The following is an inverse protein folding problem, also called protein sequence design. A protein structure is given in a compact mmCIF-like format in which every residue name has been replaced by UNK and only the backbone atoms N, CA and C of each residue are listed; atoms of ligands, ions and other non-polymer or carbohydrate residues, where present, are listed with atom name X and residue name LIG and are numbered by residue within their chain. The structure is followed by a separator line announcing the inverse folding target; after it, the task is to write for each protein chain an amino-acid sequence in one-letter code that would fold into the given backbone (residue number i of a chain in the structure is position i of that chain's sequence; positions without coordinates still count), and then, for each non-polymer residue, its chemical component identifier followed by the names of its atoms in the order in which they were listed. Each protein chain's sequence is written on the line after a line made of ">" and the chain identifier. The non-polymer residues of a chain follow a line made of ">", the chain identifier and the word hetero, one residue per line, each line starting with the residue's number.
data_IF_248112979080
#
_entry.id   IF_248112979080
#
_cell.length_a   1.000
_cell.length_b   1.000
_cell.length_c   1.000
_cell.angle_alpha   90.00
_cell.angle_beta   90.00
_cell.angle_gamma   90.00
#
_symmetry.space_group_name_H-M   'P 1'
#
loop_
_entity.id
_entity.type
_entity.pdbx_description
1 polymer ?
#
# COMPACT_ATOMS: atom_id res chain seq x y z
N UNK A 1 20.14 6.40 -4.15
CA UNK A 1 20.89 5.38 -4.83
C UNK A 1 21.95 5.15 -3.57
N UNK A 2 22.05 3.91 -2.82
CA UNK A 2 22.68 3.94 -1.90
C UNK A 2 23.74 3.42 -2.66
N UNK A 3 24.91 4.17 -1.72
CA UNK A 3 26.47 4.36 -2.72
C UNK A 3 27.39 3.20 -1.72
N UNK A 4 26.75 2.92 -0.69
CA UNK A 4 27.71 2.15 -0.11
C UNK A 4 27.84 0.62 -0.19
N UNK A 5 27.25 -0.22 -0.71
CA UNK A 5 27.87 -1.38 -0.76
C UNK A 5 28.23 -1.95 -2.27
N UNK A 6 27.60 -0.76 -3.15
CA UNK A 6 28.30 -0.55 -4.60
C UNK A 6 29.49 -0.40 -4.60
N UNK A 7 30.22 0.98 -4.06
CA UNK A 7 31.33 1.40 -3.26
C UNK A 7 32.22 0.55 -2.78
N UNK A 8 31.90 -0.30 -1.73
CA UNK A 8 32.78 -1.03 -0.94
C UNK A 8 33.33 -2.00 -2.14
N UNK A 9 32.31 -2.84 -3.40
CA UNK A 9 32.59 -3.74 -3.41
C UNK A 9 33.28 -3.40 -4.93
N UNK A 10 33.22 -2.21 -5.55
CA UNK A 10 33.81 -1.77 -6.27
C UNK A 10 35.51 -1.27 -5.97
N UNK A 11 35.57 -1.21 -4.68
CA UNK A 11 37.23 -0.75 -4.17
C UNK A 11 37.86 -2.01 -3.58
N UNK A 12 36.47 -3.00 -2.81
CA UNK A 12 36.88 -4.29 -3.08
C UNK A 12 38.03 -5.36 -4.29
N UNK A 13 37.15 -5.01 -5.56
CA UNK A 13 37.69 -5.30 -6.83
C UNK A 13 39.12 -4.60 -7.04
N UNK A 14 39.07 -3.57 -6.92
CA UNK A 14 40.49 -2.49 -7.38
C UNK A 14 41.52 -2.56 -6.32
N UNK A 15 41.16 -3.22 -5.28
CA UNK A 15 42.20 -3.53 -3.88
C UNK A 15 42.72 -5.07 -4.30
N UNK A 16 41.94 -5.67 -4.58
CA UNK A 16 42.19 -7.24 -5.07
C UNK A 16 43.04 -7.48 -6.31
N UNK A 17 42.56 -6.21 -7.09
CA UNK A 17 43.60 -6.56 -8.64
C UNK A 17 45.07 -5.52 -8.35
N UNK A 18 44.81 -4.42 -7.44
CA UNK A 18 46.08 -3.88 -7.21
C UNK A 18 46.79 -5.37 -6.81
N UNK A 19 46.31 -5.56 -5.14
CA UNK A 19 47.05 -6.97 -4.39
C UNK A 19 47.85 -7.99 -5.66
N UNK A 20 47.00 -8.08 -6.51
CA UNK A 20 47.18 -9.72 -7.41
C UNK A 20 48.61 -8.54 -8.58
N UNK A 21 48.25 -7.92 -9.13
CA UNK A 21 49.54 -7.11 -9.46
C UNK A 21 50.16 -6.95 -8.55
N UNK A 22 50.77 -6.56 -7.71
CA UNK A 22 51.81 -6.13 -6.66
C UNK A 22 52.34 -8.00 -6.70
N UNK A 23 51.50 -8.55 -6.08
CA UNK A 23 52.02 -9.97 -5.74
C UNK A 23 52.83 -10.67 -6.74
N UNK A 24 52.04 -10.77 -8.19
CA UNK A 24 53.09 -11.17 -9.29
C UNK A 24 54.10 -11.05 -9.70
N UNK A 25 53.67 -9.66 -9.47
CA UNK A 25 55.27 -8.79 -9.89
C UNK A 25 56.29 -9.27 -9.09
N UNK A 26 56.19 -8.84 -8.10
CA UNK A 26 57.41 -9.52 -6.99
C UNK A 26 57.56 -10.73 -6.46
N UNK A 27 56.95 -11.96 -7.57
CA UNK A 27 56.84 -12.96 -7.22
C UNK A 27 57.81 -12.94 -8.82
N UNK A 28 57.44 -12.43 -9.63
CA UNK A 28 58.31 -12.58 -11.27
C UNK A 28 60.29 -11.63 -10.52
N UNK A 29 60.18 -11.37 -9.82
CA UNK A 29 61.57 -10.75 -9.45
C UNK A 29 62.23 -11.54 -8.08
N UNK A 30 61.94 -12.79 -8.25
CA UNK A 30 62.46 -14.00 -7.33
C UNK A 30 62.79 -13.30 -5.97
N UNK A 31 62.31 -12.18 -5.61
CA UNK A 31 62.66 -11.58 -4.23
C UNK A 31 62.05 -12.60 -2.70
N UNK A 32 61.21 -13.58 -2.95
CA UNK A 32 60.18 -14.18 -2.25
C UNK A 32 61.24 -15.72 -1.75
N UNK A 33 61.83 -15.93 -0.69
CA UNK A 33 62.23 -17.33 -0.30
C UNK A 33 60.92 -18.42 -0.30
N UNK A 34 61.17 -19.26 0.23
CA UNK A 34 59.60 -20.72 0.03
C UNK A 34 58.98 -20.64 0.81
N UNK A 35 59.17 -19.96 2.08
CA UNK A 35 58.24 -19.57 3.32
C UNK A 35 57.57 -18.23 2.54
N UNK A 36 57.84 -17.60 1.61
CA UNK A 36 57.77 -15.76 1.41
C UNK A 36 56.51 -16.54 0.46
N UNK A 37 56.92 -17.51 -0.56
CA UNK A 37 56.07 -18.32 -1.72
C UNK A 37 54.67 -18.23 -1.01
N UNK A 38 54.54 -19.23 0.31
CA UNK A 38 53.56 -19.74 0.95
C UNK A 38 52.74 -18.75 1.76
N UNK A 39 52.98 -17.78 2.29
CA UNK A 39 52.60 -16.55 2.89
C UNK A 39 51.22 -15.93 1.85
N UNK A 40 52.25 -15.70 0.54
CA UNK A 40 51.67 -14.88 -0.66
C UNK A 40 50.22 -16.07 -1.33
N UNK A 41 50.43 -17.39 -1.27
CA UNK A 41 49.35 -18.31 -1.52
C UNK A 41 48.76 -18.27 -0.56
N UNK A 42 48.62 -17.96 1.22
CA UNK A 42 47.44 -18.27 1.57
C UNK A 42 46.96 -16.84 1.84
N UNK A 43 47.52 -15.83 1.39
CA UNK A 43 47.47 -14.17 1.44
C UNK A 43 46.26 -14.07 0.40
N UNK A 44 46.62 -15.24 -0.67
CA UNK A 44 45.88 -14.95 -2.22
C UNK A 44 44.22 -15.28 -1.99
N UNK A 45 44.82 -17.07 -1.27
CA UNK A 45 42.92 -17.14 -1.09
C UNK A 45 42.76 -16.86 0.03
N UNK A 46 43.26 -15.83 0.65
CA UNK A 46 41.85 -15.14 1.61
C UNK A 46 41.78 -14.06 1.37
N UNK A 47 42.06 -13.07 0.26
CA UNK A 47 41.89 -11.91 -0.61
C UNK A 47 40.90 -12.57 -1.83
N UNK A 48 40.61 -13.60 -2.39
CA UNK A 48 39.90 -14.54 -3.22
C UNK A 48 38.44 -15.06 -2.20
N UNK A 49 38.64 -15.68 -1.36
CA UNK A 49 37.64 -15.58 -0.48
C UNK A 49 36.72 -14.49 0.07
N UNK A 50 37.56 -13.33 0.22
CA UNK A 50 36.52 -11.47 0.64
C UNK A 50 36.44 -11.76 -0.83
N UNK A 51 36.90 -11.79 -1.61
CA UNK A 51 36.03 -10.92 -3.14
C UNK A 51 34.60 -11.75 -3.63
N UNK A 52 34.78 -13.33 -3.48
CA UNK A 52 33.69 -14.06 -3.71
C UNK A 52 33.06 -13.40 -2.33
N UNK A 53 32.92 -13.21 -1.56
CA UNK A 53 31.89 -13.20 -0.61
C UNK A 53 31.30 -11.68 -0.62
N UNK A 54 32.42 -10.81 -1.00
CA UNK A 54 31.80 -9.46 -1.39
C UNK A 54 31.40 -9.10 -2.37
N UNK A 55 31.22 -9.94 -3.59
CA UNK A 55 30.35 -10.53 -4.37
C UNK A 55 29.19 -10.93 -3.96
N UNK A 56 28.75 -11.89 -3.57
CA UNK A 56 27.81 -12.78 -3.58
C UNK A 56 26.91 -11.77 -2.65
N UNK A 57 27.31 -11.23 -1.61
CA UNK A 57 26.44 -10.10 -1.04
C UNK A 57 26.33 -8.67 -1.59
N UNK A 58 27.21 -8.56 -2.51
CA UNK A 58 26.46 -7.59 -3.61
C UNK A 58 25.39 -7.57 -4.47
N UNK A 59 25.56 -8.77 -5.35
CA UNK A 59 24.48 -9.37 -5.90
C UNK A 59 22.81 -9.84 -5.00
N UNK A 60 23.52 -10.55 -3.66
CA UNK A 60 21.96 -10.57 -2.94
C UNK A 60 21.29 -9.28 -2.43
N UNK A 61 22.07 -7.84 -2.48
CA UNK A 61 21.41 -6.73 -2.43
C UNK A 61 20.67 -6.68 -3.69
N UNK A 62 21.62 -6.54 -5.14
CA UNK A 62 20.99 -5.98 -6.17
C UNK A 62 19.46 -7.11 -6.45
N UNK A 63 19.74 -8.15 -6.00
CA UNK A 63 18.26 -9.04 -6.42
C UNK A 63 17.25 -8.53 -5.35
N UNK A 64 17.50 -8.36 -4.35
CA UNK A 64 16.62 -8.36 -2.85
C UNK A 64 15.69 -6.87 -3.68
N UNK A 65 16.89 -5.83 -3.94
CA UNK A 65 15.82 -4.36 -4.81
C UNK A 65 14.86 -4.79 -5.32
N UNK A 66 15.20 -5.55 -6.61
CA UNK A 66 14.49 -6.06 -7.89
C UNK A 66 13.34 -6.44 -7.48
N UNK A 67 13.36 -7.80 -6.60
CA UNK A 67 11.98 -8.57 -5.89
C UNK A 67 11.12 -7.75 -4.92
N UNK A 68 12.01 -6.38 -4.54
CA UNK A 68 11.00 -5.54 -3.72
C UNK A 68 10.11 -4.74 -4.82
N UNK A 69 10.46 -4.40 -5.79
CA UNK A 69 9.92 -3.63 -6.66
C UNK A 69 9.04 -4.59 -7.03
N UNK A 70 9.04 -5.47 -7.51
CA UNK A 70 8.24 -6.43 -8.27
C UNK A 70 7.18 -6.72 -7.33
N UNK A 71 7.24 -7.00 -6.20
CA UNK A 71 5.97 -7.10 -5.34
C UNK A 71 4.78 -6.21 -5.51
N UNK A 72 5.72 -4.63 -4.93
CA UNK A 72 5.24 -3.87 -4.77
C UNK A 72 4.03 -3.36 -5.92
N UNK A 73 4.93 -3.74 -7.24
CA UNK A 73 4.49 -3.96 -8.46
C UNK A 73 2.75 -4.40 -8.99
N UNK A 74 3.33 -5.68 -8.39
CA UNK A 74 2.03 -6.84 -8.63
C UNK A 74 0.71 -6.80 -7.39
N UNK A 75 1.20 -5.41 -5.95
CA UNK A 75 0.12 -4.75 -5.38
C UNK A 75 -0.26 -3.96 -5.67
N UNK A 76 0.50 -3.13 -6.70
CA UNK A 76 -0.32 -2.27 -6.69
C UNK A 76 -1.58 -2.12 -8.29
N UNK A 77 -0.36 -3.01 -8.97
CA UNK A 77 -1.47 -3.92 -9.98
C UNK A 77 -3.35 -4.41 -9.77
N UNK A 78 -3.37 -5.28 -8.50
CA UNK A 78 -4.05 -5.33 -7.93
C UNK A 78 -5.01 -4.45 -7.25
N UNK A 79 -4.23 -3.73 -6.30
CA UNK A 79 -5.13 -2.41 -5.75
C UNK A 79 -5.67 -1.71 -7.21
N UNK A 80 -5.06 -1.13 -8.20
CA UNK A 80 -5.42 -0.52 -9.44
C UNK A 80 -6.98 -1.60 -10.15
N UNK A 81 -6.83 -3.05 -10.12
CA UNK A 81 -7.84 -3.41 -10.55
C UNK A 81 -9.12 -3.49 -9.82
N UNK A 82 -9.02 -3.92 -8.32
CA UNK A 82 -10.08 -3.50 -7.40
C UNK A 82 -10.61 -2.22 -7.58
N UNK A 83 -9.77 -1.17 -7.50
CA UNK A 83 -10.31 0.16 -7.49
C UNK A 83 -11.16 0.67 -9.12
N UNK A 84 -10.72 -0.07 -10.05
CA UNK A 84 -10.74 0.72 -11.32
C UNK A 84 -12.12 -0.20 -11.02
N UNK A 85 -12.46 -1.35 -10.52
CA UNK A 85 -13.82 -2.19 -10.87
C UNK A 85 -14.77 -1.59 -9.39
N UNK A 86 -14.54 -0.59 -8.70
CA UNK A 86 -15.29 0.18 -7.74
C UNK A 86 -15.79 1.42 -8.49
N UNK A 87 -14.57 2.14 -9.32
CA UNK A 87 -14.92 3.04 -10.36
C UNK A 87 -16.17 3.17 -10.74
N UNK A 88 -16.05 1.70 -11.40
CA UNK A 88 -16.98 1.32 -12.69
C UNK A 88 -18.54 0.76 -12.16
N UNK A 89 -18.67 0.99 -10.56
CA UNK A 89 -20.18 -0.03 -10.13
C UNK A 89 -19.52 0.32 -8.67
N UNK A 90 -19.73 1.54 -8.28
CA UNK A 90 -19.59 1.76 -6.94
C UNK A 90 -20.60 1.08 -5.94
N UNK A 91 -21.61 0.96 -6.58
CA UNK A 91 -22.89 -0.08 -6.00
C UNK A 91 -23.21 -1.55 -6.37
N UNK A 92 -21.70 -1.99 -7.38
CA UNK A 92 -21.48 -3.15 -7.15
C UNK A 92 -22.78 -3.89 -8.29
N UNK A 93 -23.21 -2.47 -9.20
CA UNK A 93 -24.63 -2.81 -9.93
C UNK A 93 -25.68 -3.15 -9.02
N UNK A 94 -25.86 -2.93 -8.34
CA UNK A 94 -26.88 -2.49 -7.56
C UNK A 94 -28.08 -1.42 -7.68
N UNK A 95 -29.17 -1.38 -8.06
CA UNK A 95 -30.14 -0.09 -8.29
C UNK A 95 -31.03 -0.11 -7.44
N UNK A 96 -31.55 -0.17 -5.68
CA UNK A 96 -31.99 0.21 -4.94
C UNK A 96 -30.96 1.16 -4.29
N UNK A 97 -31.87 2.21 -4.50
CA UNK A 97 -31.19 3.19 -2.81
C UNK A 97 -32.68 3.50 -1.90
N UNK A 98 -32.33 2.54 -0.60
CA UNK A 98 -33.24 2.89 -0.02
C UNK A 98 -31.99 2.48 1.55
N UNK A 99 -32.30 3.44 2.51
CA UNK A 99 -32.11 2.94 4.57
C UNK A 99 -32.94 2.38 4.82
N UNK A 100 -32.17 1.37 5.41
CA UNK A 100 -33.11 0.14 6.21
C UNK A 100 -33.99 1.09 7.21
N UNK A 101 -34.82 0.41 7.54
CA UNK A 101 -35.71 1.14 8.43
C UNK A 101 -36.05 0.01 9.62
N UNK A 102 -35.66 0.70 10.90
CA UNK A 102 -35.76 -0.35 12.21
C UNK A 102 -37.26 -1.66 12.12
N UNK A 103 -37.91 -1.51 11.16
CA UNK A 103 -39.10 -2.52 11.03
C UNK A 103 -38.61 -3.42 10.09
N UNK A 104 -37.20 -3.49 9.42
CA UNK A 104 -36.74 -4.63 8.73
C UNK A 104 -36.29 -5.61 9.64
N UNK A 105 -36.48 -6.63 8.98
CA UNK A 105 -35.71 -7.94 9.46
C UNK A 105 -34.34 -8.21 9.05
N UNK A 106 -33.61 -8.53 10.12
CA UNK A 106 -32.11 -8.11 9.98
C UNK A 106 -31.57 -9.70 9.48
N UNK A 107 -30.47 -10.03 9.12
CA UNK A 107 -29.58 -11.31 9.31
C UNK A 107 -28.30 -11.17 9.72
N UNK A 108 -28.08 -11.92 10.52
CA UNK A 108 -26.77 -12.13 11.17
C UNK A 108 -26.02 -12.96 11.11
N UNK A 109 -24.50 -12.42 10.95
CA UNK A 109 -23.26 -13.45 10.70
C UNK A 109 -23.37 -14.62 11.41
N UNK A 110 -23.42 -16.03 11.53
CA UNK A 110 -22.95 -16.60 12.37
C UNK A 110 -21.82 -16.99 13.30
N UNK A 111 -20.93 -16.67 12.26
CA UNK A 111 -19.50 -16.77 12.18
C UNK A 111 -18.49 -15.44 12.46
N UNK A 112 -16.87 -15.51 12.17
CA UNK A 112 -16.06 -14.29 12.08
C UNK A 112 -15.32 -14.49 10.99
N UNK A 113 -15.09 -13.63 10.83
CA UNK A 113 -14.02 -13.64 9.32
C UNK A 113 -13.82 -11.98 8.58
N UNK A 114 -13.18 -12.48 7.59
CA UNK A 114 -13.24 -10.85 6.75
C UNK A 114 -14.28 -11.69 5.60
N UNK A 115 -15.04 -10.27 5.13
CA UNK A 115 -16.29 -11.10 4.44
C UNK A 115 -15.36 -10.90 2.57
N UNK A 116 -15.40 -11.93 2.06
CA UNK A 116 -14.33 -11.52 0.66
C UNK A 116 -14.82 -12.07 -0.36
N UNK A 117 -16.63 -12.66 -0.50
CA UNK A 117 -17.46 -12.41 -1.56
C UNK A 117 -18.59 -12.99 -1.74
N UNK A 118 -19.82 -11.68 -1.65
CA UNK A 118 -21.44 -11.31 -2.14
C UNK A 118 -21.66 -12.25 -3.08
N UNK A 119 -22.59 -13.45 -3.49
CA UNK A 119 -23.32 -14.17 -4.35
C UNK A 119 -24.21 -12.68 -4.60
N UNK A 120 -24.43 -11.65 -4.86
CA UNK A 120 -25.61 -11.32 -5.48
C UNK A 120 -26.37 -11.98 -6.54
N UNK A 121 -26.38 -12.33 -7.20
CA UNK A 121 -27.01 -13.15 -8.46
C UNK A 121 -27.84 -14.27 -7.58
N UNK A 122 -27.53 -14.99 -6.72
CA UNK A 122 -28.50 -15.50 -5.72
C UNK A 122 -29.39 -14.55 -4.53
N UNK A 123 -29.11 -13.71 -4.38
CA UNK A 123 -29.39 -12.84 -3.31
C UNK A 123 -30.69 -12.09 -4.61
N UNK A 124 -30.42 -11.13 -5.58
CA UNK A 124 -31.68 -11.18 -6.28
C UNK A 124 -32.30 -12.00 -6.98
N UNK A 125 -31.84 -13.37 -6.90
CA UNK A 125 -33.43 -14.48 -7.31
C UNK A 125 -34.41 -14.83 -5.95
N UNK A 126 -33.37 -14.49 -4.90
CA UNK A 126 -34.13 -15.10 -3.53
C UNK A 126 -34.94 -13.84 -3.59
N UNK A 127 -34.65 -12.33 -3.40
CA UNK A 127 -35.68 -11.11 -3.22
C UNK A 127 -36.46 -11.06 -4.71
N UNK A 128 -36.27 -11.66 -5.70
CA UNK A 128 -37.45 -11.55 -7.03
C UNK A 128 -38.25 -13.04 -6.38
N UNK A 129 -38.22 -14.38 -5.77
CA UNK A 129 -39.00 -15.08 -5.14
C UNK A 129 -39.94 -15.24 -4.31
N UNK A 130 -39.52 -14.04 -3.01
CA UNK A 130 -40.31 -13.69 -2.12
C UNK A 130 -40.79 -11.92 -2.44
N UNK A 131 -40.55 -11.70 -3.65
CA UNK A 131 -40.76 -9.98 -3.73
C UNK A 131 -40.69 -9.04 -2.74
N UNK A 132 -39.34 -9.45 -2.17
CA UNK A 132 -38.56 -8.65 -1.06
C UNK A 132 -37.62 -7.51 -1.64
N UNK A 133 -37.41 -6.72 -0.47
CA UNK A 133 -35.98 -5.77 -1.39
C UNK A 133 -34.66 -6.00 -0.19
N UNK A 134 -33.55 -6.62 -0.41
CA UNK A 134 -32.24 -6.71 0.47
C UNK A 134 -31.34 -5.32 0.44
N UNK A 135 -31.17 -4.95 1.62
CA UNK A 135 -29.90 -4.12 1.79
C UNK A 135 -28.98 -4.95 2.49
N UNK A 136 -28.00 -4.45 1.90
CA UNK A 136 -26.54 -5.26 2.35
C UNK A 136 -25.90 -4.13 3.34
N UNK A 137 -25.64 -4.68 4.32
CA UNK A 137 -25.12 -3.73 5.12
C UNK A 137 -23.46 -3.99 5.49
N UNK A 138 -22.76 -4.85 4.31
CA UNK A 138 -21.29 -5.26 4.79
C UNK A 138 -20.62 -4.56 3.41
N UNK A 139 -19.64 -4.41 3.34
CA UNK A 139 -19.16 -3.96 2.12
C UNK A 139 -18.02 -5.92 2.10
N UNK A 140 -16.83 -5.50 0.96
CA UNK A 140 -16.27 -6.37 0.91
C UNK A 140 -14.70 -6.15 1.67
N UNK A 141 -14.18 -7.28 2.19
CA UNK A 141 -12.86 -6.76 3.21
C UNK A 141 -13.38 -6.21 4.49
N UNK A 142 -14.68 -6.37 5.09
CA UNK A 142 -15.03 -5.94 6.43
C UNK A 142 -14.21 -7.27 7.34
N UNK A 143 -14.25 -6.98 8.78
CA UNK A 143 -14.21 -8.21 9.94
C UNK A 143 -15.52 -8.26 10.45
N UNK A 144 -15.97 -9.25 10.48
CA UNK A 144 -17.32 -9.24 11.03
C UNK A 144 -17.34 -10.58 12.52
N UNK A 145 -17.94 -10.37 13.37
CA UNK A 145 -18.37 -11.06 14.24
C UNK A 145 -19.52 -11.44 14.30
N UNK A 146 -19.97 -12.78 15.22
CA UNK A 146 -21.07 -13.65 15.13
C UNK A 146 -22.14 -12.96 15.32
N UNK A 147 -22.14 -11.51 15.03
CA UNK A 147 -23.49 -10.99 15.43
C UNK A 147 -23.85 -9.60 14.51
N UNK A 148 -22.82 -9.54 13.87
CA UNK A 148 -22.76 -8.51 12.56
C UNK A 148 -24.23 -8.87 11.85
N UNK A 149 -24.65 -7.53 11.19
CA UNK A 149 -25.77 -7.74 10.61
C UNK A 149 -25.32 -7.57 8.88
N UNK A 150 -25.62 -8.77 8.33
CA UNK A 150 -25.50 -8.94 6.53
C UNK A 150 -25.95 -7.97 5.71
N UNK A 151 -27.32 -8.20 6.35
CA UNK A 151 -28.21 -7.31 5.34
C UNK A 151 -29.44 -7.39 6.40
N UNK A 152 -30.52 -5.99 5.60
CA UNK A 152 -31.66 -6.16 6.36
C UNK A 152 -32.69 -6.44 4.89
N UNK A 153 -33.67 -7.28 5.17
CA UNK A 153 -34.77 -7.36 3.88
C UNK A 153 -36.06 -7.09 4.71
N UNK A 154 -36.69 -6.12 3.32
CA UNK A 154 -37.97 -5.55 3.25
C UNK A 154 -38.98 -6.78 2.85
N UNK A 155 -39.49 -7.64 3.44
CA UNK A 155 -40.05 -8.86 3.28
C UNK A 155 -40.30 -9.96 3.88
N UNK A 156 -40.85 -10.90 3.34
CA UNK A 156 -40.74 -12.39 4.04
C UNK A 156 -39.63 -13.55 3.81
N UNK A 157 -38.74 -13.55 3.45
CA UNK A 157 -37.78 -14.90 3.53
C UNK A 157 -37.46 -15.46 4.20
N UNK A 158 -38.24 -16.85 4.61
CA UNK A 158 -38.49 -17.67 5.70
C UNK A 158 -37.04 -18.13 6.14
N UNK A 159 -36.17 -18.13 5.19
CA UNK A 159 -34.44 -18.80 5.38
C UNK A 159 -33.84 -18.20 5.56
N UNK A 160 -33.39 -17.68 6.74
CA UNK A 160 -32.43 -16.83 6.77
C UNK A 160 -30.88 -17.50 6.37
N UNK A 161 -30.88 -19.00 6.19
CA UNK A 161 -30.10 -19.92 6.03
C UNK A 161 -29.14 -19.83 4.78
N UNK A 162 -30.34 -19.39 3.82
CA UNK A 162 -30.26 -19.26 2.08
C UNK A 162 -29.39 -17.59 2.29
N UNK A 163 -29.52 -16.69 2.86
CA UNK A 163 -29.21 -15.42 2.72
C UNK A 163 -28.02 -15.53 3.33
N UNK A 164 -27.83 -16.02 4.18
CA UNK A 164 -26.46 -16.21 4.93
C UNK A 164 -25.35 -16.86 3.81
N UNK A 165 -25.79 -18.29 3.38
CA UNK A 165 -24.99 -19.11 2.57
C UNK A 165 -24.48 -18.18 1.21
N UNK A 166 -24.89 -17.11 0.81
CA UNK A 166 -24.80 -16.06 -0.18
C UNK A 166 -23.45 -15.08 0.22
N UNK A 167 -23.38 -14.84 1.62
CA UNK A 167 -21.80 -14.01 2.15
C UNK A 167 -21.29 -15.77 2.46
N UNK A 168 -19.70 -14.69 2.07
CA UNK A 168 -18.04 -15.94 1.89
C UNK A 168 -17.43 -15.43 2.58
N UNK A 169 -17.12 -16.04 3.67
CA UNK A 169 -16.06 -15.36 4.62
C UNK A 169 -14.38 -15.93 4.53
N UNK A 170 -13.90 -15.03 4.92
CA UNK A 170 -12.24 -16.27 4.62
C UNK A 170 -11.54 -15.81 6.35
N UNK A 171 -10.41 -16.57 6.19
CA UNK A 171 -9.59 -16.13 7.45
C UNK A 171 -8.67 -15.10 7.40
N UNK A 172 -8.29 -14.08 6.10
CA UNK A 172 -7.42 -13.48 5.49
C UNK A 172 -8.55 -12.35 4.22
N UNK A 173 -8.09 -11.52 4.04
CA UNK A 173 -8.54 -10.14 3.24
C UNK A 173 -7.97 -10.96 2.01
N UNK A 174 -9.03 -10.55 0.79
CA UNK A 174 -7.99 -10.79 -0.59
C UNK A 174 -8.31 -9.33 -1.10
N UNK A 175 -7.67 -9.48 -1.97
CA UNK A 175 -7.43 -7.79 -3.01
C UNK A 175 -8.32 -7.86 -3.98
N UNK A 176 -9.17 -8.92 -4.29
CA UNK A 176 -10.07 -8.99 -5.35
C UNK A 176 -11.59 -8.06 -4.40
N UNK A 177 -11.65 -7.66 -5.17
CA UNK A 177 -13.12 -6.39 -4.74
C UNK A 177 -12.81 -5.48 -3.70
N UNK A 178 -11.99 -5.55 -2.60
CA UNK A 178 -11.38 -4.59 -1.89
C UNK A 178 -10.34 -3.84 -2.26
N UNK A 179 -10.74 -2.67 -2.62
CA UNK A 179 -10.00 -1.23 -2.81
C UNK A 179 -9.26 -0.45 -2.04
N UNK A 180 -9.57 -0.87 -0.65
CA UNK A 180 -8.98 -0.33 0.29
C UNK A 180 -7.20 -1.44 1.02
N UNK A 181 -7.62 -2.22 0.86
CA UNK A 181 -6.55 -3.70 1.14
C UNK A 181 -5.31 -3.46 0.46
N UNK A 182 -5.47 -3.30 -1.05
CA UNK A 182 -3.81 -2.82 -1.65
C UNK A 182 -3.37 -1.82 -1.13
N UNK A 183 -3.87 -0.30 -0.59
CA UNK A 183 -3.30 0.53 0.05
C UNK A 183 -2.97 0.84 1.41
N UNK A 184 -3.72 -0.24 1.93
CA UNK A 184 -3.17 -1.06 2.72
C UNK A 184 -1.79 -1.87 3.04
N UNK A 185 -1.62 -2.44 1.99
CA UNK A 185 -0.61 -3.44 2.22
C UNK A 185 0.50 -2.44 1.91
N UNK A 186 0.61 -1.85 0.81
CA UNK A 186 1.72 -0.92 0.03
C UNK A 186 1.67 0.23 1.20
N UNK A 187 1.00 0.75 2.01
CA UNK A 187 1.58 1.19 3.66
C UNK A 187 2.14 0.96 4.48
N UNK A 188 1.72 -0.63 4.63
CA UNK A 188 3.02 -1.41 5.62
C UNK A 188 4.07 -1.36 4.94
N UNK A 189 4.19 -1.44 3.69
CA UNK A 189 5.19 -1.88 3.04
C UNK A 189 5.83 -0.61 2.91
N UNK A 190 5.58 0.70 3.03
CA UNK A 190 6.08 2.10 3.38
C UNK A 190 6.56 2.04 4.84
N UNK A 191 5.83 1.46 5.70
CA UNK A 191 6.42 1.59 7.23
C UNK A 191 7.16 0.46 7.53
N UNK A 192 7.09 -0.66 7.45
CA UNK A 192 8.39 -1.44 6.75
C UNK A 192 10.01 -1.05 6.74
N UNK A 193 9.79 -0.46 6.10
CA UNK A 193 10.70 0.69 4.86
C UNK A 193 11.37 1.64 6.21
N UNK A 194 10.22 2.30 6.58
CA UNK A 194 10.67 3.51 7.74
C UNK A 194 11.09 3.08 8.97
N UNK A 195 11.25 1.76 9.32
CA UNK A 195 11.56 0.93 10.71
C UNK A 195 12.54 1.33 10.66
N UNK A 196 13.10 1.49 11.73
CA UNK A 196 14.83 1.69 12.13
C UNK A 196 15.88 0.94 11.78
N UNK A 197 15.07 -0.68 11.30
CA UNK A 197 15.77 -1.19 11.13
C UNK A 197 16.14 -1.50 9.73
N UNK A 198 15.48 -0.53 8.93
CA UNK A 198 15.50 -0.69 7.67
C UNK A 198 16.00 0.55 7.37
N UNK A 199 15.22 1.72 7.59
CA UNK A 199 15.58 3.39 7.22
C UNK A 199 16.20 3.28 5.52
N UNK A 200 15.09 2.96 4.66
CA UNK A 200 14.76 3.19 3.52
C UNK A 200 13.78 3.92 3.35
N UNK A 201 14.40 5.27 3.48
CA UNK A 201 13.15 6.59 2.22
C UNK A 201 12.77 6.49 1.47
N UNK A 202 13.47 5.63 0.22
CA UNK A 202 13.52 5.89 -0.55
C UNK A 202 12.30 4.99 -1.29
N UNK A 203 12.74 3.84 -0.57
CA UNK A 203 11.05 2.85 -1.05
C UNK A 203 9.82 3.47 -0.55
N UNK A 204 9.58 4.29 0.88
CA UNK A 204 8.41 4.81 1.58
C UNK A 204 7.75 5.55 0.74
N UNK A 205 8.65 7.01 0.22
CA UNK A 205 8.63 7.81 -0.98
C UNK A 205 7.96 7.16 -1.97
N UNK A 206 8.56 6.04 -2.82
CA UNK A 206 8.28 5.38 -3.96
C UNK A 206 6.90 4.97 -3.75
N UNK A 207 6.46 3.93 -2.83
CA UNK A 207 4.71 3.32 -1.99
C UNK A 207 3.99 4.80 -2.20
N UNK A 208 4.82 5.77 -1.97
CA UNK A 208 3.54 7.17 -1.52
C UNK A 208 3.17 7.50 -2.89
N UNK A 209 4.46 7.54 -3.56
CA UNK A 209 3.82 8.12 -5.31
C UNK A 209 2.92 7.02 -5.69
N UNK A 210 3.77 5.99 -5.86
CA UNK A 210 2.60 4.67 -6.69
C UNK A 210 1.03 4.80 -5.85
N UNK A 211 0.88 5.31 -4.78
CA UNK A 211 -0.05 5.39 -4.13
C UNK A 211 -1.15 6.70 -4.81
N UNK A 212 -0.63 7.46 -5.01
CA UNK A 212 -0.86 8.64 -5.49
C UNK A 212 -1.45 8.46 -7.39
N UNK A 213 -0.05 7.91 -7.94
CA UNK A 213 -0.49 7.54 -9.74
C UNK A 213 -2.12 6.65 -9.67
N UNK A 214 -1.97 6.11 -8.62
CA UNK A 214 -3.07 4.71 -8.47
C UNK A 214 -4.65 5.97 -8.35
N UNK A 215 -4.67 6.62 -7.65
CA UNK A 215 -5.71 7.78 -7.15
C UNK A 215 -6.10 8.56 -8.44
N UNK A 216 -5.26 8.73 -9.19
CA UNK A 216 -4.61 10.17 -10.46
C UNK A 216 -5.38 9.53 -11.49
N UNK A 217 -5.23 7.88 -11.61
CA UNK A 217 -5.55 7.51 -12.59
C UNK A 217 -6.93 7.44 -13.33
N UNK A 218 -7.21 7.59 -14.58
CA UNK A 218 -8.16 7.66 -15.19
C UNK A 218 -8.65 6.73 -15.45
N UNK A 219 -10.12 6.36 -14.65
CA UNK A 219 -10.89 5.34 -15.19
C UNK A 219 -12.71 6.19 -15.87
N UNK A 220 -12.55 5.09 -17.05
CA UNK A 220 -14.00 5.34 -17.55
C UNK A 220 -15.41 4.86 -16.46
N UNK A 221 -15.58 5.83 -16.22
CA UNK A 221 -17.52 5.71 -15.39
C UNK A 221 -17.82 5.23 -16.43
N UNK A 222 -18.56 3.75 -17.14
CA UNK A 222 -19.23 3.02 -17.38
C UNK A 222 -20.64 3.35 -16.74
N UNK A 223 -21.67 3.74 -17.31
CA UNK A 223 -22.57 4.23 -17.18
C UNK A 223 -23.38 3.08 -15.86
N UNK A 224 -23.89 3.04 -14.65
CA UNK A 224 -23.97 2.76 -13.61
C UNK A 224 -24.92 1.37 -14.03
N UNK A 225 -24.44 0.72 -15.28
CA UNK A 225 -26.11 -0.65 -15.35
C UNK A 225 -26.58 -1.51 -14.27
N UNK A 226 -27.61 -1.36 -14.20
CA UNK A 226 -28.01 -1.89 -12.93
C UNK A 226 -28.68 -3.13 -13.30
N UNK A 227 -27.96 -4.44 -12.35
CA UNK A 227 -28.28 -5.77 -12.67
C UNK A 227 -29.06 -6.39 -11.68
N UNK A 228 -28.72 -5.64 -10.22
CA UNK A 228 -29.64 -6.25 -9.47
C UNK A 228 -30.34 -5.09 -9.18
N UNK A 229 -31.67 -4.89 -9.28
CA UNK A 229 -33.18 -4.12 -9.50
C UNK A 229 -33.94 -4.41 -7.71
N UNK A 230 -33.30 -5.64 -7.09
CA UNK A 230 -34.04 -5.86 -5.74
C UNK A 230 -32.96 -5.43 -4.77
N UNK A 231 -31.96 -5.22 -4.79
CA UNK A 231 -30.65 -5.31 -3.70
C UNK A 231 -30.22 -4.04 -3.82
N UNK A 232 -29.59 -3.40 -2.66
CA UNK A 232 -28.67 -2.34 -2.19
C UNK A 232 -27.71 -2.88 -1.14
N UNK A 233 -26.65 -1.88 -1.18
CA UNK A 233 -25.55 -2.04 -0.72
C UNK A 233 -25.32 -0.85 0.29
N UNK A 234 -24.47 -0.92 1.57
CA UNK A 234 -24.39 0.23 1.71
C UNK A 234 -22.57 1.40 1.07
N UNK A 235 -23.01 2.69 1.30
CA UNK A 235 -21.92 2.98 0.89
C UNK A 235 -20.09 2.92 1.13
N UNK A 236 -19.35 2.86 0.27
CA UNK A 236 -18.29 2.82 0.58
C UNK A 236 -17.89 4.46 1.13
N UNK A 237 -17.24 4.18 2.25
CA UNK A 237 -16.71 5.97 2.33
C UNK A 237 -15.06 5.73 1.96
N UNK A 238 -14.86 6.23 0.91
CA UNK A 238 -13.55 6.68 0.32
C UNK A 238 -12.35 7.33 0.66
N UNK A 239 -13.23 8.00 1.73
CA UNK A 239 -12.47 9.08 2.48
C UNK A 239 -11.58 7.86 3.52
N UNK A 240 -11.90 7.05 4.09
CA UNK A 240 -11.18 5.99 4.80
C UNK A 240 -9.80 5.31 4.14
N UNK A 241 -9.90 4.93 2.75
CA UNK A 241 -8.70 5.00 2.57
C UNK A 241 -7.67 5.51 2.58
N UNK A 242 -7.78 6.82 2.15
CA UNK A 242 -6.65 7.66 2.30
C UNK A 242 -6.36 7.66 4.17
N UNK A 243 -7.00 7.62 4.58
CA UNK A 243 -6.82 7.50 6.55
C UNK A 243 -6.13 6.15 6.59
N UNK A 244 -6.53 4.82 5.98
CA UNK A 244 -5.84 3.68 6.42
C UNK A 244 -4.43 3.70 6.11
N UNK A 245 -4.50 4.02 4.58
CA UNK A 245 -3.45 3.74 4.01
C UNK A 245 -2.12 5.35 4.43
N UNK A 246 -2.19 6.19 4.49
CA UNK A 246 -1.63 7.20 4.66
C UNK A 246 -1.24 7.54 6.55
N UNK A 247 -2.08 7.57 6.98
CA UNK A 247 -1.91 7.19 8.48
C UNK A 247 -0.90 6.89 9.12
N UNK A 248 -0.74 5.42 8.78
CA UNK A 248 0.51 4.79 9.47
C UNK A 248 1.82 5.07 9.01
N UNK A 249 2.25 5.73 7.74
CA UNK A 249 3.32 6.27 7.31
C UNK A 249 3.34 7.38 8.14
N UNK A 250 2.86 8.59 8.34
CA UNK A 250 3.23 9.47 8.77
C UNK A 250 3.13 9.82 10.02
N UNK A 251 2.75 8.50 10.88
CA UNK A 251 2.88 8.63 12.18
C UNK A 251 4.18 8.11 11.99
N UNK A 252 4.66 6.99 11.51
CA UNK A 252 6.46 6.14 11.39
C UNK A 252 7.11 7.44 11.28
N UNK A 253 6.38 7.99 10.02
CA UNK A 253 7.47 8.93 9.13
C UNK A 253 7.68 10.35 9.61
N UNK A 254 6.91 10.85 10.55
CA UNK A 254 6.57 12.20 11.22
C UNK A 254 8.10 12.87 12.21
N UNK A 255 9.05 12.18 12.22
CA UNK A 255 10.55 12.49 12.74
C UNK A 255 11.22 13.03 11.26
N UNK A 256 10.80 12.59 10.06
CA UNK A 256 11.52 11.91 8.82
C UNK A 256 11.19 13.61 7.66
N UNK A 257 12.12 14.52 7.53
CA UNK A 257 11.66 15.90 6.99
C UNK A 257 11.18 15.37 5.38
N UNK A 258 12.22 14.97 4.91
CA UNK A 258 12.44 14.36 3.81
C UNK A 258 10.85 13.41 3.19
N UNK A 259 10.76 12.57 3.83
CA UNK A 259 9.44 11.67 3.63
C UNK A 259 7.99 12.52 3.74
N UNK A 260 8.36 13.81 4.80
CA UNK A 260 6.82 14.58 5.21
C UNK A 260 6.75 15.46 3.97
N UNK A 261 7.86 16.55 3.72
CA UNK A 261 8.25 17.08 2.57
C UNK A 261 7.18 16.69 1.35
N UNK A 262 7.70 15.34 1.22
CA UNK A 262 7.18 14.50 -0.29
C UNK A 262 5.60 14.13 0.01
N UNK A 263 5.19 13.86 1.23
CA UNK A 263 3.73 13.48 1.64
C UNK A 263 2.97 14.75 1.24
N UNK A 264 3.61 15.82 1.58
CA UNK A 264 2.87 17.60 1.55
C UNK A 264 2.36 16.92 -0.59
N UNK A 265 3.78 17.02 -1.11
CA UNK A 265 3.41 17.18 -2.36
C UNK A 265 2.47 16.41 -2.85
N UNK A 266 2.65 15.23 -2.55
CA UNK A 266 1.99 13.84 -3.24
C UNK A 266 0.20 13.58 -2.38
N UNK A 267 -0.24 14.35 -1.47
CA UNK A 267 -1.61 14.48 -1.00
C UNK A 267 -1.89 15.88 -1.46
N UNK A 268 -1.22 17.10 -1.93
CA UNK A 268 -1.68 18.33 -2.37
C UNK A 268 -1.92 17.90 -3.69
N UNK A 269 -1.22 16.83 -4.15
CA UNK A 269 -1.96 16.08 -5.90
C UNK A 269 -2.98 15.34 -6.19
N UNK A 270 -2.76 14.75 -4.97
CA UNK A 270 -4.20 13.74 -4.39
C UNK A 270 -5.65 14.90 -4.91
N UNK A 271 -5.60 15.76 -3.91
CA UNK A 271 -6.60 17.04 -3.53
C UNK A 271 -6.81 17.91 -4.72
N UNK A 272 -6.11 18.01 -5.43
CA UNK A 272 -6.23 18.80 -6.49
C UNK A 272 -6.97 18.14 -7.69
N UNK A 273 -6.25 16.63 -7.93
CA UNK A 273 -6.42 16.18 -9.18
C UNK A 273 -7.51 14.84 -9.23
N UNK A 274 -7.94 14.63 -8.17
CA UNK A 274 -8.72 13.03 -7.53
C UNK A 274 -9.93 13.79 -7.94
N UNK A 275 -11.33 12.77 -8.82
CA UNK A 275 -11.97 13.08 -8.76
C UNK A 275 -12.84 13.36 -7.74
N UNK A 276 -13.05 12.07 -6.83
CA UNK A 276 -13.64 11.48 -6.20
C UNK A 276 -13.87 13.04 -4.57
N UNK A 277 -14.94 13.82 -4.94
CA UNK A 277 -13.98 15.18 -3.47
C UNK A 277 -14.41 14.17 -2.11
N UNK A 278 -14.84 13.04 -1.82
CA UNK A 278 -14.57 12.53 -0.62
C UNK A 278 -12.95 12.13 -0.05
N UNK A 279 -12.44 12.03 -1.40
CA UNK A 279 -10.64 11.17 -1.60
C UNK A 279 -10.24 12.69 -1.20
N UNK A 280 -10.77 13.27 -2.52
CA UNK A 280 -9.95 15.07 -2.06
C UNK A 280 -10.19 15.45 -0.81
N UNK A 281 -10.87 15.60 -0.17
CA UNK A 281 -11.19 16.17 1.39
C UNK A 281 -10.44 15.31 2.53
N UNK A 282 -10.12 14.03 2.33
CA UNK A 282 -9.55 13.52 2.97
C UNK A 282 -8.10 13.44 2.71
N UNK A 283 -7.79 13.88 1.72
CA UNK A 283 -6.42 14.43 1.45
C UNK A 283 -5.89 15.62 2.10
N UNK A 284 -6.90 16.38 1.85
CA UNK A 284 -6.23 17.59 2.42
C UNK A 284 -6.56 17.08 3.70
N UNK A 285 -7.37 16.75 4.65
CA UNK A 285 -7.36 16.61 6.28
C UNK A 285 -6.27 16.18 6.61
N UNK A 286 -5.77 14.79 5.52
CA UNK A 286 -4.91 13.76 6.39
C UNK A 286 -3.20 14.72 5.94
N UNK A 287 -3.38 15.70 4.71
CA UNK A 287 -1.95 16.36 4.84
C UNK A 287 -1.69 17.55 6.28
N UNK A 288 -2.94 17.97 6.87
CA UNK A 288 -2.77 18.59 7.80
C UNK A 288 -2.45 17.89 9.30
N UNK A 289 -2.80 16.72 9.67
CA UNK A 289 -2.98 16.02 10.07
C UNK A 289 -1.29 15.29 10.40
N UNK A 290 -1.00 14.54 9.46
CA UNK A 290 0.49 14.32 8.96
C UNK A 290 1.32 15.79 8.98
N UNK A 291 1.46 16.96 9.10
CA UNK A 291 1.93 18.03 9.11
C UNK A 291 2.05 18.72 11.12
N UNK A 292 0.59 18.27 11.60
CA UNK A 292 1.23 18.50 13.18
C UNK A 292 1.96 17.70 13.68
N UNK A 293 1.46 15.71 13.31
CA UNK A 293 2.17 14.84 14.01
C UNK A 293 4.18 14.94 13.70
N UNK A 294 4.30 15.66 12.64
CA UNK A 294 5.69 15.91 12.34
C UNK A 294 6.35 17.14 13.24
N UNK A 295 5.65 18.08 13.41
CA UNK A 295 5.23 19.39 14.62
C UNK A 295 6.15 19.22 15.44
N UNK A 296 5.63 17.67 15.79
CA UNK A 296 5.83 17.13 17.85
C UNK A 296 6.72 16.52 17.80
N UNK A 297 7.20 16.16 16.17
CA UNK A 297 8.58 15.21 16.51
C UNK A 297 9.83 15.36 15.87
N UNK A 298 10.03 16.36 15.00
CA UNK A 298 11.01 17.24 14.72
C UNK A 298 11.78 17.60 15.44
N UNK A 299 13.06 17.76 15.48
CA UNK A 299 13.80 18.54 16.51
C UNK A 299 14.27 19.81 16.13
N UNK A 300 14.28 20.05 14.95
CA UNK A 300 15.02 20.99 14.21
C UNK A 300 13.66 22.30 13.66
N UNK A 301 14.02 23.33 14.28
CA UNK A 301 12.91 24.34 13.97
C UNK A 301 13.09 25.14 12.44
N UNK A 302 14.13 25.24 12.31
CA UNK A 302 14.03 25.70 10.55
C UNK A 302 13.48 24.26 9.72
N UNK A 303 13.31 23.10 9.98
CA UNK A 303 12.84 21.87 9.40
C UNK A 303 11.54 21.74 9.82
N UNK A 304 10.98 22.06 10.73
CA UNK A 304 9.22 23.00 11.24
C UNK A 304 9.17 24.24 10.15
N UNK A 305 9.54 25.05 10.11
CA UNK A 305 9.26 25.88 9.62
C UNK A 305 8.93 25.69 8.09
N UNK A 306 9.95 24.79 7.70
CA UNK A 306 9.77 24.50 6.10
C UNK A 306 8.75 23.50 5.70
N UNK A 307 8.71 22.52 6.31
CA UNK A 307 7.36 21.91 6.19
C UNK A 307 6.12 22.46 6.59
N UNK A 308 5.91 23.59 7.33
CA UNK A 308 4.83 24.39 7.32
C UNK A 308 4.32 25.37 6.37
N UNK A 309 5.44 26.03 6.05
CA UNK A 309 6.00 26.94 4.53
C UNK A 309 5.27 26.40 3.49
N UNK A 310 5.84 24.78 3.31
CA UNK A 310 5.36 23.75 2.25
C UNK A 310 3.84 23.49 2.36
N UNK A 311 3.27 23.26 3.43
CA UNK A 311 1.81 23.26 3.02
C UNK A 311 1.35 24.30 3.21
N UNK A 312 1.44 25.73 3.38
CA UNK A 312 0.62 26.57 3.52
C UNK A 312 0.73 27.26 1.99
N UNK A 313 1.98 26.81 1.22
CA UNK A 313 2.18 26.67 -0.18
C UNK A 313 1.35 26.08 -1.17
N UNK A 314 0.77 24.92 -0.71
CA UNK A 314 0.62 23.68 -1.50
C UNK A 314 -1.24 23.93 -1.02
N UNK A 315 -1.51 24.40 -0.25
CA UNK A 315 -2.77 24.17 0.11
C UNK A 315 -3.85 25.50 0.09
N UNK A 316 -3.32 26.36 0.26
CA UNK A 316 -3.88 27.55 0.41
C UNK A 316 -4.19 28.75 -0.52
N UNK A 317 -3.17 28.07 -1.77
CA UNK A 317 -2.86 29.03 -2.99
C UNK A 317 -4.05 28.91 -3.80
N UNK A 318 -5.03 27.90 -3.18
CA UNK A 318 -6.39 27.48 -4.22
C UNK A 318 -7.61 29.01 -4.09
N UNK A 319 -6.93 30.10 -3.33
CA UNK A 319 -7.96 31.09 -3.25
C UNK A 319 -7.33 32.53 -4.27
N UNK A 320 -6.33 31.84 -5.04
CA UNK A 320 -6.05 32.87 -5.99
C UNK A 320 -5.89 32.75 -7.90
N UNK A 321 -6.95 31.87 -7.98
CA UNK A 321 -7.34 31.32 -9.38
C UNK A 321 -8.78 31.04 -9.30
N UNK A 322 -9.75 32.25 -8.79
CA UNK A 322 -11.05 32.07 -9.07
C UNK A 322 -11.24 33.43 -10.03
#
# INVERSE_FOLDING_TARGET
>A
MDDKSTRTAISSFICAFIYAVIAKTVLGLDFYEQNGRFILFVSSIIVLIYLIVTLIRWIYTLSLLGRLSNTLDKIAQAAAQSLEQYRESPSLHTGLSFEPTSDMASVEAKCCGYLTHIDFQTLQRLAEENQANIHINLRLGELISPDAVLCFVDGNIKDDCLIRDCFVFSSARTFEQDPTWGFIVLGEAAQRALSPAVNDLGTAINVMSRMMSLLLTDTKSLENEVKYDRLSICTFDSAELIQEAFTPIARDGAGIIEVNLVMQKILASIWRNVREKDISDAAQKMALQAMERSKQELPFEQDIELLVNKHHTLFDSSDSLS
#
